data_IF_053004604239
#
_entry.id   IF_053004604239
#
_cell.length_a   1.000
_cell.length_b   1.000
_cell.length_c   1.000
_cell.angle_alpha   90.00
_cell.angle_beta   90.00
_cell.angle_gamma   90.00
#
_symmetry.space_group_name_H-M   'P 1'
#
loop_
_entity.id
_entity.type
_entity.pdbx_description
1 polymer ?
#
# COMPACT_ATOMS: atom_id res chain seq x y z
N UNK A 1 -19.05 -43.42 -54.09
CA UNK A 1 -17.88 -43.63 -52.63
C UNK A 1 -17.39 -42.31 -52.29
N UNK A 2 -18.29 -42.04 -51.15
CA UNK A 2 -18.19 -40.28 -50.92
C UNK A 2 -17.55 -40.72 -49.54
N UNK A 3 -16.08 -39.96 -49.64
CA UNK A 3 -15.57 -39.99 -48.07
C UNK A 3 -15.67 -39.02 -47.41
N UNK A 4 -15.96 -39.08 -45.98
CA UNK A 4 -16.34 -38.45 -45.12
C UNK A 4 -15.13 -38.37 -44.61
N UNK A 5 -14.74 -36.88 -44.49
CA UNK A 5 -13.71 -35.92 -43.58
C UNK A 5 -13.63 -36.41 -42.60
N UNK A 6 -12.71 -37.59 -41.67
CA UNK A 6 -12.65 -37.26 -40.29
C UNK A 6 -12.52 -35.87 -39.46
N UNK A 7 -13.45 -35.51 -38.35
CA UNK A 7 -13.23 -34.26 -37.82
C UNK A 7 -11.81 -34.76 -36.63
N UNK A 8 -10.55 -33.48 -37.15
CA UNK A 8 -9.77 -34.12 -36.51
C UNK A 8 -10.02 -33.47 -35.12
N UNK A 9 -10.07 -34.24 -33.94
CA UNK A 9 -9.79 -34.06 -32.36
C UNK A 9 -8.72 -33.20 -31.95
N UNK A 10 -9.39 -31.57 -32.13
CA UNK A 10 -9.05 -30.43 -31.72
C UNK A 10 -8.63 -30.85 -29.79
N UNK A 11 -7.27 -30.91 -30.02
CA UNK A 11 -7.10 -31.15 -28.60
C UNK A 11 -7.50 -30.02 -27.76
N UNK A 12 -8.39 -29.96 -26.78
CA UNK A 12 -8.66 -28.83 -25.85
C UNK A 12 -7.33 -28.35 -25.46
N UNK A 13 -6.75 -27.26 -25.92
CA UNK A 13 -5.40 -26.53 -25.07
C UNK A 13 -5.42 -26.36 -23.97
N UNK A 14 -5.02 -27.18 -23.35
CA UNK A 14 -4.79 -26.33 -21.69
C UNK A 14 -3.83 -25.36 -21.32
N UNK A 15 -5.05 -24.48 -20.60
CA UNK A 15 -3.81 -23.45 -20.37
C UNK A 15 -3.28 -23.72 -18.73
N UNK A 16 -2.20 -24.04 -18.35
CA UNK A 16 -1.24 -24.09 -17.53
C UNK A 16 -0.62 -22.79 -16.84
N UNK A 17 -0.95 -22.86 -15.49
CA UNK A 17 -0.34 -22.15 -14.68
C UNK A 17 0.99 -22.70 -13.93
N UNK A 18 2.43 -21.80 -13.96
CA UNK A 18 3.31 -22.07 -13.39
C UNK A 18 4.12 -20.84 -12.66
N UNK A 19 5.09 -21.25 -11.45
CA UNK A 19 5.73 -20.30 -10.97
C UNK A 19 6.66 -19.96 -12.08
N UNK A 20 6.57 -18.66 -12.37
CA UNK A 20 7.68 -17.93 -13.06
C UNK A 20 9.14 -18.52 -13.20
N UNK A 21 9.97 -18.38 -14.44
CA UNK A 21 11.50 -19.01 -14.49
C UNK A 21 12.23 -17.73 -15.37
N UNK A 22 13.36 -18.14 -15.21
CA UNK A 22 13.97 -17.24 -16.06
C UNK A 22 13.95 -17.16 -17.77
N UNK A 23 12.85 -17.80 -18.06
CA UNK A 23 13.01 -18.77 -19.83
C UNK A 23 11.78 -17.20 -20.15
N UNK A 24 11.01 -17.13 -18.44
CA UNK A 24 9.31 -16.43 -18.94
C UNK A 24 9.88 -14.89 -18.96
N UNK A 25 11.13 -14.17 -18.77
CA UNK A 25 11.67 -12.73 -18.20
C UNK A 25 11.48 -12.16 -19.86
N UNK A 26 11.93 -12.68 -20.86
CA UNK A 26 12.02 -11.93 -22.23
C UNK A 26 10.21 -11.78 -22.88
N UNK A 27 9.38 -12.54 -22.63
CA UNK A 27 8.42 -12.75 -22.59
C UNK A 27 7.26 -11.82 -22.02
N UNK A 28 7.53 -11.54 -20.69
CA UNK A 28 7.43 -10.75 -19.67
C UNK A 28 6.82 -9.57 -19.87
N UNK A 29 8.47 -9.05 -19.82
CA UNK A 29 8.97 -7.86 -20.16
C UNK A 29 8.28 -7.09 -21.30
N UNK A 30 8.54 -8.01 -21.99
CA UNK A 30 7.47 -6.86 -23.73
C UNK A 30 6.15 -7.02 -23.28
N UNK A 31 5.56 -8.13 -22.67
CA UNK A 31 4.01 -8.09 -22.58
C UNK A 31 3.48 -7.16 -21.02
N UNK A 32 4.88 -6.73 -20.29
CA UNK A 32 4.51 -5.89 -19.69
C UNK A 32 4.42 -4.47 -20.41
N UNK A 33 5.49 -4.22 -21.70
CA UNK A 33 5.41 -2.90 -22.38
C UNK A 33 3.83 -2.78 -23.47
N UNK A 34 3.55 -4.42 -23.64
CA UNK A 34 2.24 -3.77 -24.17
C UNK A 34 1.00 -3.62 -23.64
N UNK A 35 1.00 -3.62 -22.76
CA UNK A 35 -0.70 -3.76 -21.71
C UNK A 35 0.07 -2.40 -20.90
N UNK A 36 1.19 -2.22 -20.36
CA UNK A 36 0.86 -1.18 -19.65
C UNK A 36 1.90 0.26 -20.38
N UNK A 37 2.74 0.14 -21.43
CA UNK A 37 3.60 1.03 -22.08
C UNK A 37 4.83 0.94 -21.76
N UNK A 38 5.24 1.31 -22.32
CA UNK A 38 7.45 1.01 -22.34
C UNK A 38 7.93 1.69 -20.62
N UNK A 39 7.52 3.15 -20.89
CA UNK A 39 7.90 4.04 -19.51
C UNK A 39 7.48 3.10 -18.23
N UNK A 40 6.06 2.40 -18.35
CA UNK A 40 5.79 1.85 -16.86
C UNK A 40 6.67 0.11 -16.79
N UNK A 41 7.22 -0.20 -18.15
CA UNK A 41 8.13 -1.39 -18.12
C UNK A 41 9.52 -1.01 -18.14
N UNK A 42 10.00 0.01 -17.92
CA UNK A 42 11.48 0.45 -17.73
C UNK A 42 11.33 0.71 -15.98
N UNK A 43 10.47 1.59 -15.71
CA UNK A 43 10.03 1.51 -14.35
C UNK A 43 9.70 0.62 -13.93
N UNK A 44 9.19 -0.60 -14.24
CA UNK A 44 8.81 -2.01 -13.46
C UNK A 44 10.41 -3.20 -13.42
N UNK A 45 11.22 -2.87 -14.33
CA UNK A 45 12.51 -3.41 -14.61
C UNK A 45 13.62 -2.70 -13.13
N UNK A 46 13.37 -1.42 -13.41
CA UNK A 46 14.27 -0.84 -11.86
C UNK A 46 13.81 -1.38 -10.91
N UNK A 47 12.98 -1.54 -10.58
CA UNK A 47 12.00 -2.34 -8.70
C UNK A 47 11.93 -3.56 -9.04
N UNK A 48 12.14 -4.40 -9.75
CA UNK A 48 11.93 -5.60 -10.05
C UNK A 48 12.42 -6.83 -9.02
N UNK A 49 14.19 -6.40 -9.29
CA UNK A 49 14.36 -7.10 -8.32
C UNK A 49 14.16 -6.69 -6.46
N UNK A 50 14.47 -5.77 -6.19
CA UNK A 50 14.11 -5.38 -4.49
C UNK A 50 12.55 -5.55 -4.38
N UNK A 51 11.44 -5.56 -5.44
CA UNK A 51 10.40 -5.75 -5.16
C UNK A 51 9.47 -7.23 -4.87
N UNK A 52 10.69 -8.23 -5.48
CA UNK A 52 9.96 -9.52 -5.53
C UNK A 52 10.82 -10.34 -5.06
N UNK A 53 12.55 -10.19 -5.75
CA UNK A 53 13.36 -11.17 -5.22
C UNK A 53 13.95 -10.75 -3.63
N UNK A 54 14.08 -9.58 -3.58
CA UNK A 54 14.95 -9.07 -2.17
C UNK A 54 13.70 -8.80 -0.96
N UNK A 55 12.88 -8.86 -1.49
CA UNK A 55 11.10 -9.32 -0.35
C UNK A 55 11.94 -10.19 1.29
N UNK A 56 11.77 -9.57 1.93
CA UNK A 56 12.42 -11.12 3.09
C UNK A 56 11.44 -11.84 3.24
N UNK A 57 10.51 -12.09 2.74
CA UNK A 57 9.39 -12.74 3.16
C UNK A 57 9.07 -13.55 1.68
N UNK A 58 10.05 -13.70 0.60
CA UNK A 58 9.96 -13.95 -0.63
C UNK A 58 10.45 -15.67 -0.06
N UNK A 59 9.90 -16.69 -0.57
CA UNK A 59 10.07 -18.05 -0.17
C UNK A 59 11.85 -18.51 -1.15
N UNK A 60 12.07 -19.33 -0.73
CA UNK A 60 13.48 -19.99 -1.20
C UNK A 60 13.03 -20.92 -2.90
N UNK A 61 11.76 -20.53 -2.81
CA UNK A 61 11.64 -21.36 -4.27
C UNK A 61 11.51 -20.41 -5.33
N UNK A 62 11.69 -19.16 -4.84
CA UNK A 62 11.83 -18.17 -5.47
C UNK A 62 10.29 -16.84 -5.64
N UNK A 63 10.25 -15.73 -6.64
CA UNK A 63 9.62 -14.87 -6.09
C UNK A 63 7.77 -15.70 -6.52
N UNK A 64 7.40 -14.99 -6.25
CA UNK A 64 5.20 -15.80 -5.98
C UNK A 64 4.89 -14.90 -7.15
N UNK A 65 5.23 -15.29 -8.55
CA UNK A 65 5.02 -14.66 -9.80
C UNK A 65 4.48 -16.04 -10.70
N UNK A 66 2.81 -16.22 -11.05
CA UNK A 66 2.63 -17.24 -11.85
C UNK A 66 2.14 -16.92 -12.90
N UNK A 67 2.54 -18.01 -14.04
CA UNK A 67 2.33 -17.70 -15.47
C UNK A 67 1.33 -18.73 -15.81
N UNK A 68 0.70 -17.89 -16.84
CA UNK A 68 -0.14 -18.74 -17.96
C UNK A 68 0.25 -19.08 -18.80
N UNK A 69 0.82 -20.25 -19.51
CA UNK A 69 1.16 -20.83 -21.27
C UNK A 69 -0.09 -21.97 -21.45
N UNK A 70 -0.19 -21.47 -22.47
CA UNK A 70 -0.12 -22.80 -23.54
C UNK A 70 0.62 -22.71 -24.68
N UNK A 71 0.88 -24.04 -24.82
CA UNK A 71 1.93 -24.71 -25.95
C UNK A 71 2.76 -23.91 -25.72
N UNK A 72 3.50 -23.45 -24.79
CA UNK A 72 4.67 -22.38 -24.32
C UNK A 72 5.00 -21.38 -24.37
N UNK A 73 3.70 -20.66 -24.87
CA UNK A 73 3.85 -19.41 -25.02
C UNK A 73 2.55 -18.91 -23.81
N UNK A 74 3.48 -17.97 -23.19
CA UNK A 74 3.22 -16.78 -22.05
C UNK A 74 1.60 -16.10 -22.70
N UNK A 75 0.59 -16.55 -21.79
CA UNK A 75 -0.35 -15.63 -22.05
C UNK A 75 -0.74 -14.54 -20.96
N UNK A 76 -0.48 -14.39 -19.95
CA UNK A 76 -0.08 -14.06 -18.79
C UNK A 76 0.43 -14.21 -17.86
N UNK A 77 0.33 -13.16 -16.46
CA UNK A 77 0.80 -13.36 -15.09
C UNK A 77 0.68 -12.62 -13.67
N UNK A 78 0.34 -13.29 -13.11
CA UNK A 78 0.03 -12.42 -11.89
C UNK A 78 1.38 -12.28 -10.91
N UNK A 79 1.72 -11.32 -10.75
CA UNK A 79 2.81 -11.26 -9.85
C UNK A 79 2.29 -10.57 -8.28
N UNK A 80 2.91 -11.08 -7.23
CA UNK A 80 2.37 -10.87 -5.63
C UNK A 80 3.53 -10.78 -4.77
N UNK A 81 3.01 -9.84 -3.54
CA UNK A 81 4.27 -9.40 -2.85
C UNK A 81 4.37 -10.18 -1.52
N UNK A 82 4.62 -11.20 -1.16
CA UNK A 82 4.58 -11.54 0.05
C UNK A 82 4.66 -10.79 1.36
N UNK A 83 4.10 -11.38 2.42
CA UNK A 83 3.92 -10.69 3.81
C UNK A 83 3.14 -11.38 4.27
N UNK A 84 3.75 -11.26 5.98
CA UNK A 84 3.71 -11.62 6.75
C UNK A 84 2.26 -10.86 7.59
N UNK A 85 1.04 -11.45 7.96
CA UNK A 85 0.45 -10.50 9.02
C UNK A 85 0.01 -11.31 10.13
N UNK A 86 -0.23 -10.47 10.86
CA UNK A 86 -0.93 -10.66 12.56
C UNK A 86 -2.64 -10.30 12.04
N UNK A 87 -3.32 -11.35 12.30
CA UNK A 87 -4.63 -11.63 12.20
C UNK A 87 -5.05 -12.22 13.34
N UNK A 88 -5.83 -11.13 14.56
CA UNK A 88 -6.06 -11.58 15.51
C UNK A 88 -5.30 -12.30 16.45
N UNK A 89 -4.32 -12.04 16.59
CA UNK A 89 -3.14 -12.45 17.31
C UNK A 89 -2.13 -13.91 16.24
N UNK A 90 -2.82 -14.12 15.24
CA UNK A 90 -2.11 -15.31 14.85
C UNK A 90 -1.30 -14.79 13.20
N UNK A 91 -0.46 -15.23 13.36
CA UNK A 91 0.74 -14.88 11.65
C UNK A 91 0.35 -15.69 11.05
N UNK A 92 -0.52 -15.32 9.66
CA UNK A 92 -0.52 -16.26 8.65
C UNK A 92 0.16 -15.25 7.18
N UNK A 93 0.64 -16.88 6.36
CA UNK A 93 1.01 -16.15 5.46
C UNK A 93 0.33 -15.23 4.15
N UNK A 94 0.32 -14.33 3.97
CA UNK A 94 -0.83 -13.67 2.95
C UNK A 94 0.28 -13.05 1.77
N UNK A 95 0.23 -12.45 0.63
CA UNK A 95 0.52 -11.46 -0.20
C UNK A 95 -0.29 -10.86 -0.71
N UNK A 96 0.11 -9.61 -1.56
CA UNK A 96 -0.32 -8.48 -1.97
C UNK A 96 -1.11 -8.74 -3.51
N UNK A 97 -1.86 -8.81 -3.82
CA UNK A 97 -1.71 -9.28 -5.21
C UNK A 97 -1.26 -7.78 -6.23
N UNK A 98 -0.75 -7.88 -7.36
CA UNK A 98 0.37 -6.79 -7.72
C UNK A 98 0.03 -6.30 -9.54
N UNK A 99 1.18 -6.88 -9.73
CA UNK A 99 1.22 -6.26 -11.66
C UNK A 99 0.15 -7.81 -12.18
N UNK A 100 -0.86 -7.84 -12.26
CA UNK A 100 -1.53 -8.44 -13.00
C UNK A 100 -1.89 -7.95 -14.73
N UNK A 101 -1.47 -9.00 -15.53
CA UNK A 101 -1.53 -8.60 -17.14
C UNK A 101 -1.86 -10.16 -17.93
N UNK A 102 -2.70 -9.61 -18.72
CA UNK A 102 -3.03 -10.55 -19.81
C UNK A 102 -2.81 -10.07 -21.16
N UNK A 103 -2.20 -11.05 -22.23
CA UNK A 103 -1.94 -10.48 -23.47
C UNK A 103 -3.30 -9.74 -23.90
N UNK A 104 -3.33 -8.49 -24.79
CA UNK A 104 -4.70 -7.61 -25.03
C UNK A 104 -5.39 -8.30 -26.25
N UNK A 105 -5.10 -9.67 -26.69
CA UNK A 105 -6.20 -9.91 -27.64
C UNK A 105 -6.90 -11.60 -27.04
N UNK A 106 -6.19 -11.75 -25.64
CA UNK A 106 -6.53 -13.02 -24.78
C UNK A 106 -7.19 -12.31 -23.75
N UNK A 107 -7.61 -11.31 -23.42
CA UNK A 107 -8.42 -10.76 -22.24
C UNK A 107 -10.12 -11.11 -22.45
N UNK A 108 -10.47 -11.40 -21.07
CA UNK A 108 -12.42 -12.03 -20.99
C UNK A 108 -12.15 -13.13 -21.25
N UNK A 109 -11.02 -13.92 -21.68
CA UNK A 109 -11.66 -15.48 -22.29
C UNK A 109 -11.16 -16.14 -20.70
N UNK A 110 -11.16 -15.34 -19.38
CA UNK A 110 -11.04 -16.24 -18.31
C UNK A 110 -9.47 -16.65 -17.44
N UNK A 111 -8.47 -15.94 -18.61
CA UNK A 111 -7.28 -16.11 -18.33
C UNK A 111 -6.81 -16.02 -16.51
N UNK A 112 -7.24 -14.59 -16.61
CA UNK A 112 -7.17 -13.28 -15.08
C UNK A 112 -7.82 -14.39 -14.36
N UNK A 113 -8.76 -14.85 -14.13
CA UNK A 113 -9.76 -15.39 -13.26
C UNK A 113 -9.11 -16.75 -13.02
N UNK A 114 -8.23 -17.41 -13.62
CA UNK A 114 -7.15 -19.04 -13.66
C UNK A 114 -6.02 -18.30 -12.53
N UNK A 115 -5.89 -16.99 -12.52
CA UNK A 115 -4.40 -16.97 -12.30
C UNK A 115 -4.29 -16.58 -10.96
N UNK A 116 -5.76 -15.53 -10.71
CA UNK A 116 -6.00 -15.30 -9.55
C UNK A 116 -6.72 -16.78 -8.23
N UNK A 117 -7.48 -17.00 -9.08
CA UNK A 117 -7.42 -18.41 -8.08
C UNK A 117 -6.56 -19.25 -8.05
N UNK A 118 -5.42 -19.55 -8.71
CA UNK A 118 -4.14 -20.58 -8.53
C UNK A 118 -3.37 -19.41 -7.40
N UNK A 119 -2.99 -18.57 -7.31
CA UNK A 119 -2.57 -17.71 -6.79
C UNK A 119 -3.56 -17.76 -5.10
N UNK A 120 -4.63 -17.68 -5.14
CA UNK A 120 -5.26 -17.49 -3.76
C UNK A 120 -5.39 -19.01 -3.46
N UNK A 121 -4.82 -20.02 -4.00
CA UNK A 121 -4.61 -21.78 -3.11
C UNK A 121 -3.56 -21.63 -2.54
N UNK A 122 -2.18 -20.56 -2.98
CA UNK A 122 -1.08 -20.62 -2.73
C UNK A 122 -0.71 -19.79 -1.14
N UNK A 123 -1.79 -18.94 -0.49
CA UNK A 123 -1.45 -18.49 0.54
C UNK A 123 -2.96 -18.60 1.29
N UNK A 124 -2.60 -18.30 2.37
CA UNK A 124 -3.28 -18.73 3.85
C UNK A 124 -4.43 -17.12 3.38
N UNK A 125 -3.81 -15.66 3.10
CA UNK A 125 -4.36 -14.57 2.90
C UNK A 125 -4.24 -14.17 2.14
N UNK A 126 -5.46 -13.88 0.73
CA UNK A 126 -4.78 -12.82 -0.46
C UNK A 126 -5.66 -11.61 -0.01
N UNK A 127 -4.80 -10.85 -0.62
CA UNK A 127 -4.76 -9.13 -0.29
C UNK A 127 -4.75 -8.12 -1.59
N UNK A 128 -5.94 -7.82 -1.98
CA UNK A 128 -5.92 -6.45 -2.92
C UNK A 128 -6.10 -5.52 -2.66
N UNK A 129 -5.37 -4.12 -2.80
CA UNK A 129 -5.38 -2.66 -2.58
C UNK A 129 -5.07 -1.53 -3.47
N UNK A 130 -6.20 -0.92 -3.45
CA UNK A 130 -6.25 0.42 -4.38
C UNK A 130 -6.06 -0.45 -6.11
N UNK A 131 -6.71 -1.29 -6.22
CA UNK A 131 -7.70 -1.65 -7.08
C UNK A 131 -7.74 -1.58 -8.21
N UNK A 132 -7.64 -1.38 -9.46
CA UNK A 132 -8.00 -0.88 -11.03
C UNK A 132 -9.98 -1.52 -10.98
N UNK A 133 -10.63 -0.61 -11.75
CA UNK A 133 -11.89 -1.03 -11.82
C UNK A 133 -12.06 -2.20 -12.47
N UNK A 134 -11.24 -3.18 -13.09
CA UNK A 134 -11.12 -4.25 -14.16
C UNK A 134 -11.11 -5.62 -12.74
N UNK A 135 -9.90 -5.09 -11.69
CA UNK A 135 -9.24 -5.92 -10.62
C UNK A 135 -10.40 -5.95 -9.68
N UNK A 136 -10.91 -4.98 -9.11
CA UNK A 136 -12.19 -5.03 -7.83
C UNK A 136 -13.42 -5.70 -8.68
N UNK A 137 -13.78 -5.34 -10.28
CA UNK A 137 -14.76 -6.46 -10.99
C UNK A 137 -14.50 -7.85 -10.54
N UNK A 138 -13.08 -8.65 -10.88
CA UNK A 138 -12.45 -9.67 -10.58
C UNK A 138 -12.43 -10.24 -9.58
N UNK A 139 -12.05 -9.52 -8.40
CA UNK A 139 -11.91 -9.90 -6.92
C UNK A 139 -13.45 -9.71 -6.04
N UNK A 140 -14.42 -9.37 -6.85
CA UNK A 140 -16.26 -9.11 -6.41
C UNK A 140 -16.29 -10.23 -6.91
N UNK A 141 -16.33 -10.73 -8.32
CA UNK A 141 -16.62 -12.11 -8.94
C UNK A 141 -16.72 -13.00 -8.44
N UNK A 142 -15.08 -13.18 -8.10
CA UNK A 142 -14.50 -14.32 -6.93
C UNK A 142 -14.99 -14.38 -5.67
N UNK A 143 -15.56 -13.55 -5.33
CA UNK A 143 -16.27 -13.61 -3.91
C UNK A 143 -15.08 -13.36 -3.02
N UNK A 144 -14.02 -12.25 -2.82
CA UNK A 144 -12.89 -11.75 -2.44
C UNK A 144 -13.81 -11.17 -1.29
N UNK A 145 -14.13 -10.51 -0.24
CA UNK A 145 -14.79 -9.33 0.96
C UNK A 145 -13.97 -8.34 0.42
N UNK A 146 -15.23 -7.43 0.31
CA UNK A 146 -15.01 -5.86 0.02
C UNK A 146 -15.08 -5.52 1.03
N UNK A 147 -13.94 -5.30 1.14
CA UNK A 147 -13.88 -4.20 2.98
C UNK A 147 -14.07 -2.71 2.63
N UNK A 148 -13.96 -2.31 1.41
CA UNK A 148 -14.33 -0.54 0.74
C UNK A 148 -13.16 -0.03 0.99
N UNK A 149 -13.61 1.28 0.94
CA UNK A 149 -12.42 2.13 0.79
C UNK A 149 -11.77 2.35 1.88
N UNK A 150 -10.06 2.35 1.68
CA UNK A 150 -9.42 2.48 2.96
C UNK A 150 -9.69 4.44 3.46
N UNK A 151 -10.09 4.90 4.79
CA UNK A 151 -10.49 6.20 5.24
C UNK A 151 -9.69 6.67 4.68
N UNK A 152 -9.45 7.97 3.81
CA UNK A 152 -8.35 8.80 3.64
C UNK A 152 -8.70 10.10 4.83
N UNK A 153 -7.34 10.57 5.18
CA UNK A 153 -7.24 11.68 5.84
C UNK A 153 -6.20 12.63 5.14
N UNK A 154 -6.99 13.52 5.10
CA UNK A 154 -6.15 14.93 4.17
C UNK A 154 -6.44 16.11 5.14
N UNK A 155 -5.04 16.51 5.51
CA UNK A 155 -4.65 18.28 6.17
C UNK A 155 -4.64 19.54 5.20
N UNK A 156 -4.95 20.27 5.11
CA UNK A 156 -4.80 21.48 4.17
C UNK A 156 -3.86 22.14 4.71
N UNK A 157 -2.57 22.79 4.13
CA UNK A 157 -1.62 23.28 4.74
C UNK A 157 -1.10 24.42 3.90
N UNK A 158 -1.60 24.59 2.27
CA UNK A 158 -1.74 25.39 1.73
C UNK A 158 -2.85 25.22 0.88
N UNK A 159 -3.80 26.91 1.14
CA UNK A 159 -5.21 26.50 0.70
C UNK A 159 -5.10 27.48 -0.72
N UNK A 160 -4.31 28.35 -1.43
CA UNK A 160 -4.10 28.60 -2.07
C UNK A 160 -4.13 27.96 -3.25
N UNK A 161 -2.70 27.07 -3.01
CA UNK A 161 -2.83 26.33 -4.11
C UNK A 161 -3.64 25.20 -4.48
N UNK A 162 -4.67 24.75 -3.33
CA UNK A 162 -5.62 24.06 -3.90
C UNK A 162 -7.30 25.21 -4.51
N UNK A 163 -6.62 26.49 -4.42
CA UNK A 163 -7.81 27.24 -4.60
C UNK A 163 -7.73 27.34 -5.84
N UNK A 164 -6.40 27.79 -6.35
CA UNK A 164 -5.71 28.27 -7.92
C UNK A 164 -6.33 26.71 -8.83
N UNK A 165 -6.55 25.32 -8.40
CA UNK A 165 -7.34 24.50 -9.22
C UNK A 165 -8.60 24.71 -9.91
N UNK A 166 -9.46 25.66 -9.50
CA UNK A 166 -11.03 25.94 -9.33
C UNK A 166 -11.61 27.79 -9.44
N UNK A 167 -10.38 28.12 -9.06
CA UNK A 167 -10.41 29.18 -9.26
C UNK A 167 -9.54 30.28 -10.02
N UNK A 168 -9.71 31.48 -10.76
CA UNK A 168 -8.61 32.20 -11.23
C UNK A 168 -7.77 32.77 -9.82
N UNK A 169 -6.53 32.46 -10.18
CA UNK A 169 -5.30 33.04 -9.19
C UNK A 169 -5.25 34.29 -8.48
N UNK A 170 -6.67 35.48 -9.29
CA UNK A 170 -6.51 36.86 -8.37
C UNK A 170 -7.45 36.36 -7.15
N UNK A 171 -8.35 35.42 -7.32
CA UNK A 171 -9.51 34.92 -6.89
C UNK A 171 -9.22 34.27 -5.25
N UNK A 172 -8.36 33.29 -5.79
CA UNK A 172 -7.52 32.02 -5.10
C UNK A 172 -6.41 32.80 -3.77
N UNK A 173 -5.77 33.94 -4.54
CA UNK A 173 -4.68 35.03 -3.73
C UNK A 173 -5.75 35.56 -2.56
N UNK A 174 -6.75 36.20 -2.91
CA UNK A 174 -7.86 37.00 -2.18
C UNK A 174 -8.51 35.91 -1.29
N UNK A 175 -8.75 34.89 -1.23
CA UNK A 175 -9.47 33.99 -0.38
C UNK A 175 -8.36 32.97 0.55
N UNK A 176 -7.40 32.98 0.17
CA UNK A 176 -6.79 31.71 0.74
C UNK A 176 -6.63 32.43 2.48
N UNK A 177 -6.41 33.37 2.63
CA UNK A 177 -5.92 34.04 3.58
C UNK A 177 -7.29 33.68 5.05
N UNK A 178 -8.25 34.02 4.76
CA UNK A 178 -9.48 33.79 5.55
C UNK A 178 -9.71 32.23 5.05
N UNK A 179 -9.45 31.84 4.51
CA UNK A 179 -9.67 30.21 4.33
C UNK A 179 -8.75 29.67 5.14
N UNK A 180 -7.13 29.91 5.71
CA UNK A 180 -6.14 29.87 6.42
C UNK A 180 -6.82 29.96 7.73
N UNK A 181 -6.90 31.36 8.36
CA UNK A 181 -7.81 31.54 9.52
C UNK A 181 -8.84 30.66 9.76
N UNK A 182 -10.03 30.69 8.81
CA UNK A 182 -10.71 29.60 9.58
C UNK A 182 -10.26 28.11 9.65
N UNK A 183 -9.38 27.55 8.39
CA UNK A 183 -8.96 26.64 9.40
C UNK A 183 -7.86 26.46 10.46
N UNK A 184 -7.44 27.88 10.90
CA UNK A 184 -6.54 27.64 11.64
C UNK A 184 -7.42 27.83 13.39
N UNK A 185 -8.75 28.33 13.27
CA UNK A 185 -9.71 28.54 14.19
C UNK A 185 -10.07 27.60 14.38
N UNK A 186 -10.88 26.76 13.72
CA UNK A 186 -11.41 25.52 13.78
C UNK A 186 -10.58 24.58 14.27
N UNK A 187 -8.93 24.37 13.77
CA UNK A 187 -8.24 23.42 13.93
C UNK A 187 -7.14 23.85 14.90
N UNK A 188 -7.08 24.69 15.81
CA UNK A 188 -5.90 24.90 16.69
C UNK A 188 -4.74 23.94 17.17
N UNK A 189 -3.81 24.00 16.18
CA UNK A 189 -2.35 23.04 16.31
C UNK A 189 -2.13 23.15 18.07
N UNK A 190 -2.54 21.96 19.00
CA UNK A 190 -2.06 22.47 20.38
C UNK A 190 -0.84 21.51 19.93
N UNK A 191 0.51 22.45 19.78
CA UNK A 191 1.87 21.77 20.17
C UNK A 191 1.92 20.71 21.58
N UNK A 192 2.29 19.34 21.87
CA UNK A 192 2.38 18.80 22.58
C UNK A 192 3.28 19.24 23.75
N UNK A 193 3.28 20.27 24.47
CA UNK A 193 4.07 21.10 25.15
C UNK A 193 4.39 20.00 26.54
N UNK A 194 5.68 20.25 26.97
CA UNK A 194 6.02 19.16 28.06
C UNK A 194 6.14 17.58 27.68
N UNK A 195 5.95 17.26 26.79
CA UNK A 195 5.69 16.01 26.34
C UNK A 195 7.17 15.27 26.69
N UNK A 196 7.11 13.70 27.08
CA UNK A 196 8.74 13.17 26.75
C UNK A 196 9.06 12.68 25.96
N UNK A 197 8.22 12.58 25.22
CA UNK A 197 8.70 11.85 23.81
C UNK A 197 8.84 12.99 22.74
N UNK A 198 9.85 12.31 21.80
CA UNK A 198 10.72 13.54 21.06
C UNK A 198 10.38 12.80 20.04
N UNK A 199 10.02 13.74 18.59
CA UNK A 199 10.59 12.67 17.14
C UNK A 199 11.59 13.01 16.48
N UNK A 200 12.87 11.93 16.26
CA UNK A 200 14.10 12.55 15.67
C UNK A 200 14.46 12.05 14.50
N UNK A 201 15.00 12.43 13.21
CA UNK A 201 15.35 11.70 11.92
C UNK A 201 15.88 10.08 12.44
N UNK A 202 15.28 9.30 11.76
CA UNK A 202 16.39 8.05 11.87
C UNK A 202 17.46 8.23 11.03
N UNK A 203 18.77 8.03 12.08
CA UNK A 203 20.17 7.97 11.32
C UNK A 203 19.97 6.35 10.74
N UNK A 204 20.80 5.87 9.68
CA UNK A 204 21.16 5.07 9.25
C UNK A 204 20.03 3.64 9.04
N UNK A 205 19.80 2.96 9.43
CA UNK A 205 19.44 1.14 9.56
C UNK A 205 18.43 1.10 10.44
N UNK A 206 17.54 0.27 10.62
CA UNK A 206 16.31 -0.10 11.31
C UNK A 206 17.26 -0.65 12.56
N UNK A 207 17.33 -1.07 13.73
CA UNK A 207 17.54 -1.14 14.83
C UNK A 207 17.22 -2.22 15.38
N UNK A 208 17.31 -3.33 15.90
CA UNK A 208 16.77 -4.62 16.67
C UNK A 208 15.45 -4.14 17.44
N UNK A 209 15.68 -2.41 18.14
CA UNK A 209 14.87 -1.92 18.71
C UNK A 209 13.27 -2.16 18.33
N UNK A 210 13.22 -2.06 16.72
CA UNK A 210 11.85 -2.05 16.25
C UNK A 210 11.53 -3.56 16.06
N UNK A 211 12.06 -4.65 15.91
CA UNK A 211 11.65 -6.16 16.43
C UNK A 211 10.70 -5.81 18.23
N UNK A 212 11.26 -5.28 18.78
CA UNK A 212 10.62 -4.73 20.31
C UNK A 212 9.54 -3.58 20.50
N UNK A 213 9.41 -3.02 19.59
CA UNK A 213 8.47 -2.40 19.29
C UNK A 213 7.64 -2.56 18.03
N UNK A 214 7.60 -3.71 17.01
CA UNK A 214 6.68 -4.40 16.75
C UNK A 214 6.04 -5.61 17.78
N UNK A 215 6.76 -6.16 18.46
CA UNK A 215 6.43 -7.02 19.58
C UNK A 215 4.99 -6.39 20.96
N UNK A 216 5.68 -5.41 20.67
CA UNK A 216 4.46 -4.32 21.47
C UNK A 216 3.76 -4.08 21.20
N UNK A 217 3.63 -2.99 20.54
CA UNK A 217 2.64 -2.46 19.44
C UNK A 217 1.94 -3.29 18.76
N UNK A 218 1.74 -4.58 18.12
CA UNK A 218 1.54 -5.14 17.32
C UNK A 218 0.04 -5.89 17.67
N UNK A 219 0.39 -6.42 19.17
CA UNK A 219 -0.98 -7.14 19.68
C UNK A 219 -2.38 -6.24 19.74
N UNK A 220 -2.06 -5.01 19.80
CA UNK A 220 -3.05 -3.75 19.33
C UNK A 220 -3.81 -3.54 18.68
N UNK A 221 -3.67 -4.31 17.22
CA UNK A 221 -4.10 -4.22 15.97
C UNK A 221 -4.91 -6.06 15.84
N UNK A 222 -6.04 -6.08 15.26
CA UNK A 222 -6.89 -7.50 14.85
C UNK A 222 -6.19 -7.67 13.41
N UNK A 223 -5.65 -6.58 12.35
CA UNK A 223 -5.05 -7.01 11.53
C UNK A 223 -4.14 -5.92 11.15
N UNK A 224 -2.99 -6.69 10.71
CA UNK A 224 -1.77 -5.73 10.42
C UNK A 224 -0.46 -6.37 9.83
N UNK A 225 0.07 -6.17 9.08
CA UNK A 225 1.43 -6.59 8.02
C UNK A 225 2.05 -6.27 9.24
N UNK A 226 3.61 -7.15 8.80
CA UNK A 226 4.51 -7.32 9.89
C UNK A 226 5.15 -5.47 9.37
N UNK A 227 5.46 -5.56 10.72
CA UNK A 227 6.47 -4.15 10.92
C UNK A 227 7.81 -4.56 11.42
N UNK A 228 8.33 -5.35 11.51
CA UNK A 228 9.66 -6.37 11.90
C UNK A 228 11.46 -5.32 11.47
N UNK A 229 12.11 -4.66 11.62
CA UNK A 229 13.60 -4.38 11.40
C UNK A 229 13.99 -4.72 9.85
N UNK A 230 13.82 -6.15 9.47
CA UNK A 230 13.88 -6.50 7.99
C UNK A 230 13.17 -6.29 6.98
N UNK A 231 11.74 -6.04 6.95
CA UNK A 231 11.14 -5.82 6.48
C UNK A 231 10.95 -4.53 6.01
N UNK A 232 11.40 -3.67 7.25
CA UNK A 232 11.37 -2.36 7.19
C UNK A 232 12.65 -1.22 6.19
N UNK A 233 13.52 -2.38 6.60
CA UNK A 233 15.07 -2.06 5.86
C UNK A 233 14.68 -2.20 4.68
N UNK A 234 14.18 -3.47 4.17
CA UNK A 234 13.91 -3.92 3.03
C UNK A 234 12.62 -2.77 1.94
N UNK A 235 11.29 -1.97 2.98
CA UNK A 235 10.37 -1.75 2.35
C UNK A 235 10.87 -0.43 2.45
N UNK A 236 11.21 0.65 3.18
CA UNK A 236 11.49 2.06 3.29
C UNK A 236 13.20 2.28 3.14
N UNK A 237 14.02 1.53 3.01
CA UNK A 237 15.81 2.29 2.74
C UNK A 237 16.42 1.37 1.19
N UNK A 238 15.87 0.34 1.16
CA UNK A 238 16.73 -0.08 -0.41
C UNK A 238 15.72 0.55 -1.36
N UNK A 239 14.15 0.50 -1.43
CA UNK A 239 13.55 0.62 -2.79
C UNK A 239 14.62 1.42 -3.85
N UNK A 240 14.81 1.42 -5.22
CA UNK A 240 15.87 1.83 -5.84
C UNK A 240 15.31 3.11 -6.66
N UNK A 241 13.89 3.50 -6.56
CA UNK A 241 12.80 4.07 -7.18
C UNK A 241 12.11 5.14 -6.54
N UNK A 242 12.60 5.32 -5.35
CA UNK A 242 11.86 6.20 -3.98
C UNK A 242 12.78 6.55 -2.74
N UNK A 243 12.34 7.56 -2.61
CA UNK A 243 13.27 7.89 -0.92
C UNK A 243 12.37 8.70 0.25
N UNK A 244 12.57 7.95 1.15
CA UNK A 244 11.58 7.97 2.64
C UNK A 244 11.98 8.66 3.57
N UNK A 245 11.64 10.04 3.70
CA UNK A 245 12.51 10.38 5.38
C UNK A 245 11.39 9.84 6.67
N UNK A 246 12.26 9.19 7.45
CA UNK A 246 11.56 8.22 8.37
C UNK A 246 12.09 9.01 9.61
N UNK A 247 11.27 9.26 10.78
CA UNK A 247 11.21 9.88 12.31
C UNK A 247 10.81 8.64 13.27
N UNK A 248 11.74 8.45 14.30
CA UNK A 248 11.71 7.80 15.43
C UNK A 248 10.88 9.06 16.47
N UNK A 249 9.72 7.82 17.27
CA UNK A 249 9.62 9.02 18.46
C UNK A 249 10.29 7.88 19.65
N UNK A 250 11.17 8.97 20.72
CA UNK A 250 11.41 8.22 21.67
C UNK A 250 11.35 8.69 23.02
N UNK A 251 11.19 8.27 23.82
CA UNK A 251 11.01 8.79 24.98
C UNK A 251 12.06 8.21 26.08
N UNK A 252 12.18 9.18 27.29
CA UNK A 252 12.98 9.52 28.52
C UNK A 252 14.04 9.55 27.96
N UNK A 253 14.94 9.83 29.04
CA UNK A 253 16.82 9.66 29.08
C UNK A 253 17.18 9.20 28.18
N UNK A 254 16.88 7.52 28.01
CA UNK A 254 17.33 6.63 27.49
C UNK A 254 17.11 6.54 26.33
N UNK A 255 15.93 7.12 25.61
CA UNK A 255 15.67 7.34 24.15
C UNK A 255 15.27 6.19 23.93
N UNK A 256 13.76 5.26 24.93
CA UNK A 256 13.38 4.54 24.40
C UNK A 256 12.82 4.26 23.45
N UNK A 257 12.59 3.65 22.17
CA UNK A 257 11.88 3.78 20.99
C UNK A 257 10.08 3.47 21.14
N UNK A 258 9.20 4.55 21.24
CA UNK A 258 7.86 4.08 21.39
C UNK A 258 6.62 3.65 19.85
N UNK A 259 7.54 4.79 18.49
CA UNK A 259 7.15 4.50 17.58
C UNK A 259 7.84 5.33 16.60
N UNK A 260 7.30 5.10 15.20
CA UNK A 260 8.08 5.88 14.15
C UNK A 260 7.29 6.41 12.99
N UNK A 261 7.37 6.90 12.53
CA UNK A 261 6.72 7.72 10.94
C UNK A 261 7.40 8.12 9.81
N UNK A 262 7.01 7.28 8.47
CA UNK A 262 7.91 7.13 7.12
C UNK A 262 6.83 8.33 6.21
N UNK A 263 7.60 9.18 5.87
CA UNK A 263 7.06 10.14 4.97
C UNK A 263 7.76 10.25 3.60
N UNK A 264 7.17 10.63 2.40
CA UNK A 264 7.54 11.07 1.51
C UNK A 264 6.87 12.70 0.71
N UNK A 265 7.24 13.14 -0.15
CA UNK A 265 6.30 13.91 -0.90
C UNK A 265 6.14 13.23 -2.13
N UNK A 266 5.30 13.76 -3.09
CA UNK A 266 5.03 13.34 -4.03
C UNK A 266 4.13 14.68 -4.85
N UNK A 267 4.42 14.57 -6.14
CA UNK A 267 3.78 15.40 -7.04
C UNK A 267 2.53 14.76 -7.73
N UNK A 268 1.23 15.72 -7.73
CA UNK A 268 -0.21 15.16 -8.22
C UNK A 268 -0.79 16.45 -8.70
N UNK A 269 -0.83 15.85 -10.32
CA UNK A 269 -1.64 16.80 -10.91
C UNK A 269 -1.28 18.38 -10.73
N UNK A 270 0.09 18.74 -10.60
CA UNK A 270 1.10 20.06 -10.92
C UNK A 270 1.16 20.64 -8.83
N UNK A 271 0.37 19.59 -8.30
CA UNK A 271 0.88 19.94 -6.84
C UNK A 271 1.39 19.28 -5.72
N UNK A 272 2.64 20.09 -5.07
CA UNK A 272 2.89 18.89 -4.40
C UNK A 272 2.16 18.26 -3.14
N UNK A 273 2.32 16.95 -2.75
CA UNK A 273 1.67 16.71 -1.29
C UNK A 273 2.75 16.04 -0.58
N UNK A 274 2.91 15.62 0.47
CA UNK A 274 3.10 15.23 1.54
C UNK A 274 2.34 14.04 1.67
N UNK A 275 3.03 12.75 2.08
CA UNK A 275 2.17 11.62 2.13
C UNK A 275 2.61 11.25 3.71
N UNK A 276 1.84 10.66 4.76
CA UNK A 276 1.88 10.04 5.78
C UNK A 276 2.34 8.17 5.45
N UNK A 277 3.69 8.11 5.00
CA UNK A 277 3.52 6.80 4.10
C UNK A 277 3.08 5.39 5.44
N UNK A 278 4.02 5.56 6.20
CA UNK A 278 3.99 4.32 7.68
C UNK A 278 3.66 5.56 8.65
N UNK A 279 2.90 5.02 9.77
CA UNK A 279 2.85 5.49 10.88
C UNK A 279 2.85 4.29 11.97
N UNK A 280 3.50 3.57 12.87
CA UNK A 280 3.44 2.87 13.81
C UNK A 280 3.86 3.05 14.93
N UNK A 281 3.08 2.71 15.91
CA UNK A 281 3.42 2.89 17.82
C UNK A 281 1.95 2.15 18.08
N UNK A 282 1.90 2.23 19.58
CA UNK A 282 1.08 1.88 20.47
C UNK A 282 0.17 2.64 20.21
N UNK A 283 -1.60 2.30 19.38
CA UNK A 283 -2.70 3.72 18.62
C UNK A 283 -3.08 4.04 20.16
N UNK A 284 -3.57 3.31 21.22
CA UNK A 284 -3.61 4.13 22.55
C UNK A 284 -2.33 5.06 23.36
N UNK A 285 -1.16 4.96 22.95
CA UNK A 285 -0.30 5.93 23.22
C UNK A 285 -0.31 7.39 22.48
N UNK A 286 -1.35 8.10 22.70
CA UNK A 286 -1.48 9.36 22.50
C UNK A 286 -0.06 10.61 22.66
N UNK A 287 0.55 10.28 23.07
CA UNK A 287 1.95 10.94 23.34
C UNK A 287 2.64 10.61 22.38
N UNK A 288 3.14 9.83 22.17
CA UNK A 288 4.19 8.94 21.11
C UNK A 288 3.10 9.40 19.21
N UNK A 289 2.14 9.30 19.28
CA UNK A 289 1.27 9.87 17.96
C UNK A 289 1.26 11.30 18.02
N UNK A 290 1.02 11.73 18.81
CA UNK A 290 0.77 13.09 18.80
C UNK A 290 2.31 13.58 18.82
N UNK A 291 3.60 13.26 19.04
CA UNK A 291 4.80 13.79 18.61
C UNK A 291 5.21 13.60 16.78
N UNK A 292 4.58 11.99 16.57
CA UNK A 292 4.55 11.76 15.30
C UNK A 292 4.29 12.65 13.85
N UNK A 293 2.62 12.93 14.75
CA UNK A 293 1.94 13.64 13.94
C UNK A 293 2.52 15.23 13.64
N UNK A 294 2.61 15.41 14.75
CA UNK A 294 3.16 17.39 14.41
C UNK A 294 4.83 17.03 14.05
N UNK A 295 5.62 15.99 13.93
CA UNK A 295 6.61 15.85 13.23
C UNK A 295 6.40 16.20 11.75
N UNK A 296 5.53 15.05 11.41
CA UNK A 296 4.87 14.88 9.85
C UNK A 296 4.23 16.49 9.35
N UNK A 297 3.05 17.09 10.54
CA UNK A 297 2.98 18.31 10.01
C UNK A 297 4.44 19.31 9.26
N UNK A 298 4.88 19.30 10.47
CA UNK A 298 6.23 20.43 10.17
C UNK A 298 7.53 19.96 8.79
N UNK A 299 7.38 18.72 9.11
CA UNK A 299 7.74 18.09 7.20
C UNK A 299 7.30 18.40 6.12
N UNK A 300 6.06 18.26 6.23
CA UNK A 300 4.88 18.76 5.11
C UNK A 300 5.20 20.11 5.01
N UNK A 301 5.15 21.20 6.05
CA UNK A 301 5.56 22.50 5.54
C UNK A 301 6.58 22.80 4.91
N UNK A 302 7.70 22.12 5.62
CA UNK A 302 9.46 22.15 5.25
C UNK A 302 9.15 22.16 3.33
N UNK A 303 8.81 21.03 3.70
CA UNK A 303 8.62 20.71 1.91
C UNK A 303 7.79 21.62 1.09
N UNK A 304 7.30 22.68 1.85
CA UNK A 304 6.03 23.40 1.17
C UNK A 304 5.10 21.75 0.05
N UNK A 305 4.36 21.63 0.75
CA UNK A 305 3.58 20.44 0.79
C UNK A 305 2.01 21.38 0.58
N UNK A 306 1.19 20.91 -0.45
CA UNK A 306 -0.06 21.83 -0.93
C UNK A 306 -1.22 21.22 0.95
N UNK A 307 -0.90 19.85 0.90
CA UNK A 307 -1.72 18.96 2.17
C UNK A 307 -0.47 17.35 2.57
N UNK A 308 -0.73 17.29 3.35
CA UNK A 308 -0.27 16.36 3.68
C UNK A 308 -1.65 14.92 3.84
N UNK A 309 -1.68 14.09 3.72
CA UNK A 309 -2.33 12.66 3.38
C UNK A 309 -2.03 11.46 4.05
N UNK A 310 -2.19 11.01 4.96
CA UNK A 310 -2.71 9.38 5.69
C UNK A 310 -3.97 8.40 5.38
N UNK A 311 -3.83 7.49 5.14
CA UNK A 311 -4.67 6.18 5.20
C UNK A 311 -4.85 5.57 6.57
N UNK A 312 -6.03 5.17 7.15
CA UNK A 312 -6.04 4.11 8.27
C UNK A 312 -7.36 3.94 8.05
N UNK A 313 -7.70 2.37 8.72
CA UNK A 313 -9.33 1.97 9.59
C UNK A 313 -8.93 2.36 10.77
N UNK A 314 -7.67 2.14 11.50
CA UNK A 314 -8.04 2.41 13.32
C UNK A 314 -8.58 4.03 13.59
N UNK A 315 -9.48 3.08 14.29
CA UNK A 315 -10.17 4.78 15.40
C UNK A 315 -9.86 5.70 15.57
N UNK A 316 -8.59 4.27 16.59
CA UNK A 316 -8.21 5.36 17.75
C UNK A 316 -6.79 6.28 16.63
N UNK A 317 -6.18 6.08 15.63
CA UNK A 317 -4.96 6.41 14.83
C UNK A 317 -5.90 7.60 13.71
N UNK A 318 -6.98 7.62 13.53
CA UNK A 318 -8.04 8.60 12.94
C UNK A 318 -8.69 9.59 13.99
N UNK A 319 -8.71 9.69 15.10
CA UNK A 319 -9.16 10.22 16.33
C UNK A 319 -8.09 11.10 16.37
N UNK A 320 -6.90 10.60 16.41
CA UNK A 320 -5.30 11.78 16.31
C UNK A 320 -5.10 12.89 14.92
N UNK A 321 -5.53 11.98 13.88
CA UNK A 321 -5.42 12.95 13.20
C UNK A 321 -6.69 13.94 12.84
N UNK A 322 -7.52 13.63 13.13
CA UNK A 322 -9.03 14.35 13.17
C UNK A 322 -8.34 15.90 14.36
N UNK A 323 -8.10 15.20 15.66
CA UNK A 323 -7.98 16.67 16.70
C UNK A 323 -6.46 17.35 15.93
N UNK A 324 -5.20 16.88 15.16
CA UNK A 324 -4.31 17.53 14.58
C UNK A 324 -5.10 18.22 13.29
N UNK A 325 -6.53 18.24 13.01
CA UNK A 325 -7.09 19.25 11.91
C UNK A 325 -7.20 17.98 10.53
N UNK A 326 -7.02 17.15 10.44
CA UNK A 326 -7.33 16.02 8.94
C UNK A 326 -8.03 16.11 9.17
N UNK A 327 -9.29 16.17 7.56
CA UNK A 327 -10.42 15.94 7.10
C UNK A 327 -10.75 14.59 6.53
N UNK A 328 -11.41 13.80 6.84
CA UNK A 328 -12.02 12.46 5.80
C UNK A 328 -12.16 13.49 4.56
N UNK A 329 -12.02 12.64 3.85
CA UNK A 329 -12.06 12.66 1.91
C UNK A 329 -12.03 11.53 1.28
N UNK A 330 -12.93 11.47 0.15
CA UNK A 330 -13.28 10.20 -0.52
C UNK A 330 -11.82 9.76 -0.89
N UNK A 331 -11.90 8.72 -0.54
CA UNK A 331 -10.82 7.57 -0.77
C UNK A 331 -11.16 6.58 -2.17
N UNK A 332 -9.65 6.76 -3.14
CA UNK A 332 -9.91 5.80 -4.14
C UNK A 332 -9.32 4.46 -3.98
N UNK A 333 -8.55 4.18 -2.73
CA UNK A 333 -7.79 3.11 -2.31
C UNK A 333 -8.92 1.81 -1.81
N UNK A 334 -9.57 1.31 -2.78
CA UNK A 334 -10.34 0.13 -2.82
C UNK A 334 -9.60 -1.09 -2.02
N UNK A 335 -10.06 -1.61 -0.94
CA UNK A 335 -9.81 -2.89 -0.36
C UNK A 335 -10.27 -3.94 -0.25
N UNK A 336 -10.29 -4.65 -0.84
CA UNK A 336 -10.33 -6.77 -0.73
C UNK A 336 -9.47 -7.58 -0.27
N UNK A 337 -10.16 -8.71 0.40
CA UNK A 337 -9.16 -9.35 0.98
C UNK A 337 -10.29 -10.71 0.72
N UNK A 338 -9.18 -11.96 0.92
CA UNK A 338 -9.51 -13.66 1.44
C UNK A 338 -8.64 -13.80 2.89
N UNK A 339 -9.20 -14.15 3.97
CA UNK A 339 -8.55 -14.88 5.16
C UNK A 339 -9.35 -16.39 4.91
N UNK A 340 -8.30 -17.63 4.74
CA UNK A 340 -9.06 -18.49 4.74
C UNK A 340 -9.45 -19.16 5.80
N UNK A 341 -8.85 -19.23 6.90
CA UNK A 341 -9.03 -19.40 8.32
C UNK A 341 -8.99 -18.45 9.51
N UNK A 342 -9.19 -18.57 10.63
CA UNK A 342 -9.68 -18.43 11.64
C UNK A 342 -10.11 -16.92 11.83
N UNK A 343 -11.34 -16.41 11.22
CA UNK A 343 -11.81 -15.22 11.26
C UNK A 343 -13.32 -15.55 10.30
N UNK A 344 -14.54 -14.62 11.09
CA UNK A 344 -15.46 -14.90 11.23
C UNK A 344 -15.90 -13.70 10.37
N UNK A 345 -17.10 -13.49 9.78
CA UNK A 345 -18.13 -12.35 8.69
C UNK A 345 -17.67 -10.75 10.12
N UNK A 346 -17.83 -11.14 11.04
CA UNK A 346 -17.79 -9.88 11.93
C UNK A 346 -16.53 -9.48 12.00
N UNK A 347 -15.28 -10.13 11.74
CA UNK A 347 -14.12 -9.48 11.81
C UNK A 347 -14.24 -8.51 10.38
N UNK A 348 -15.01 -8.60 9.01
CA UNK A 348 -14.71 -7.69 8.10
C UNK A 348 -15.32 -6.52 8.60
N UNK A 349 -16.76 -6.68 9.08
CA UNK A 349 -17.15 -5.79 9.54
C UNK A 349 -16.93 -4.50 10.33
N UNK A 350 -16.08 -4.96 11.31
CA UNK A 350 -15.24 -4.17 12.29
C UNK A 350 -13.46 -4.31 12.01
N UNK A 351 -13.50 -3.11 11.00
CA UNK A 351 -11.96 -2.64 10.64
C UNK A 351 -11.40 -1.80 11.69
N UNK A 352 -12.33 -1.67 12.60
CA UNK A 352 -11.89 -0.15 13.68
C UNK A 352 -10.18 -0.36 14.44
N UNK A 353 -10.05 -1.66 13.93
CA UNK A 353 -8.71 -1.94 14.84
C UNK A 353 -7.74 -2.71 14.00
N UNK A 354 -8.13 -2.24 12.38
CA UNK A 354 -7.09 -2.97 11.16
C UNK A 354 -6.08 -1.67 10.69
N UNK A 355 -4.56 -1.55 10.86
CA UNK A 355 -3.95 -1.18 10.78
C UNK A 355 -2.95 -1.28 9.22
N UNK A 356 -4.13 -0.33 8.12
CA UNK A 356 -3.64 -0.89 6.53
C UNK A 356 -3.41 1.09 6.66
N UNK A 357 -2.01 1.25 5.76
CA UNK A 357 -1.56 2.14 5.26
C UNK A 357 -1.03 2.46 4.29
N UNK A 358 -0.30 3.66 3.76
CA UNK A 358 -0.31 3.63 1.98
C UNK A 358 1.12 2.98 1.71
N UNK A 359 2.01 2.50 2.92
CA UNK A 359 3.00 1.40 2.97
C UNK A 359 2.52 0.05 2.61
N UNK A 360 1.25 -0.34 2.88
CA UNK A 360 1.09 -1.80 2.71
C UNK A 360 0.88 -1.36 1.02
N UNK A 361 1.44 -3.15 0.38
CA UNK A 361 1.55 -3.04 -0.78
C UNK A 361 2.77 -2.20 -1.61
N UNK A 362 2.08 -1.40 -2.60
CA UNK A 362 2.81 -0.41 -4.00
C UNK A 362 1.87 0.97 -3.42
N UNK A 363 0.87 1.01 -2.96
CA UNK A 363 0.34 1.81 -3.11
C UNK A 363 0.57 3.67 -2.82
N UNK A 364 2.21 3.68 -2.52
CA UNK A 364 2.68 4.87 -2.33
C UNK A 364 3.80 5.25 -3.58
N UNK A 365 4.00 4.27 -4.87
CA UNK A 365 4.73 4.05 -5.74
C UNK A 365 4.31 5.37 -7.01
N UNK A 366 3.36 5.08 -7.00
CA UNK A 366 2.46 5.84 -8.07
C UNK A 366 1.89 7.62 -8.29
N UNK A 367 2.15 7.92 -7.28
CA UNK A 367 1.73 9.72 -6.73
C UNK A 367 2.26 10.45 -7.46
#
# INVERSE_FOLDING_TARGET
>A
MSGVATTEDRAKKTIEIFRRSERDREALESMYADVFGREAAERNRARFRWQYEENPHCPPEGPEIWVAREDGVVLGQYATMPVRLLVRGRILRGSWGMDVMVRPNLQRKGIGSRLFLYWDQQVEASLGLGLSPQSYTLFRKLQWEDVGPVPCYSKILDPRALLERRLPRVVAALLAPALRFGLWLAFPTRRTRGSSVRATPLEGEFGPEYDVLWKQASPMFDFVAERKREYLQWKYRKPPHVRYDIYEARRGPEGELTGYVVLRTAFRNGVRLALLVDLFADPEDKETLGALLDRAIVYAREASAARLQSFTFDRRIAGRLLAKGFLLISSPMQFCVRIKTGVDERFFRDTSRWHVTFGDSDQDREL
#
